data_IF_807571187739
#
_entry.id   IF_807571187739
#
_cell.length_a   1.000
_cell.length_b   1.000
_cell.length_c   1.000
_cell.angle_alpha   90.00
_cell.angle_beta   90.00
_cell.angle_gamma   90.00
#
_symmetry.space_group_name_H-M   'P 1'
#
loop_
_entity.id
_entity.type
_entity.pdbx_description
1 polymer ?
#
# COMPACT_ATOMS: atom_id res chain seq x y z
N UNK A 1 -20.70 -5.13 -0.42
CA UNK A 1 -19.62 -4.52 -0.90
C UNK A 1 -18.52 -5.32 -1.01
N UNK A 2 -17.95 -5.54 -1.68
CA UNK A 2 -16.67 -6.32 -1.62
C UNK A 2 -15.65 -5.51 -1.99
N UNK A 3 -14.33 -5.68 -1.37
CA UNK A 3 -13.03 -4.84 -0.79
C UNK A 3 -11.68 -6.14 -0.76
N UNK A 4 -11.00 -5.72 -1.74
CA UNK A 4 -10.15 -6.16 -1.99
C UNK A 4 -8.81 -5.58 -1.48
N UNK A 5 -7.46 -6.65 -0.06
CA UNK A 5 -6.89 -5.56 0.82
C UNK A 5 -5.61 -6.29 0.08
N UNK A 6 -4.68 -5.99 -0.51
CA UNK A 6 -3.73 -6.37 -0.34
C UNK A 6 -2.44 -6.05 0.98
N UNK A 7 -1.75 -6.58 1.57
CA UNK A 7 -0.67 -6.06 2.49
C UNK A 7 -1.50 -5.94 4.02
N UNK A 8 -2.73 -6.78 4.27
CA UNK A 8 -3.56 -6.88 5.29
C UNK A 8 -2.68 -7.06 6.77
N UNK A 9 -1.52 -7.86 6.40
CA UNK A 9 -1.14 -8.32 7.83
C UNK A 9 0.45 -7.08 8.51
N UNK A 10 0.53 -5.76 7.19
CA UNK A 10 0.86 -4.62 7.74
C UNK A 10 0.44 -3.94 8.56
N UNK A 11 1.02 -3.25 9.07
CA UNK A 11 0.77 -1.93 10.37
C UNK A 11 -0.85 -1.40 9.88
N UNK A 12 -0.14 -0.22 8.63
CA UNK A 12 -1.76 -0.05 8.16
C UNK A 12 -2.73 -0.23 8.01
N UNK A 13 -2.47 -1.76 6.89
CA UNK A 13 -3.27 -2.94 6.81
C UNK A 13 -4.09 -3.23 7.46
N UNK A 14 -3.44 -4.00 8.64
CA UNK A 14 -3.86 -4.53 9.89
C UNK A 14 -5.22 -3.41 10.64
N UNK A 15 -4.90 -2.32 10.56
CA UNK A 15 -5.46 -1.69 11.13
C UNK A 15 -6.63 -1.22 10.13
N UNK A 16 -6.58 -1.07 9.66
CA UNK A 16 -7.52 -0.62 8.21
C UNK A 16 -8.41 -2.17 8.11
N UNK A 17 -8.55 -3.39 8.32
CA UNK A 17 -9.09 -4.51 8.22
C UNK A 17 -9.69 -4.36 9.44
N UNK A 18 -9.32 -3.99 10.54
CA UNK A 18 -10.00 -4.27 12.11
C UNK A 18 -11.27 -2.72 11.78
N UNK A 19 -10.98 -1.66 11.01
CA UNK A 19 -11.45 -0.87 10.89
C UNK A 19 -12.80 -1.18 10.57
N UNK A 20 -12.85 -1.82 9.04
CA UNK A 20 -13.59 -2.12 7.72
C UNK A 20 -14.61 -2.87 8.57
N UNK A 21 -14.07 -4.31 9.74
CA UNK A 21 -14.71 -5.51 10.08
C UNK A 21 -15.94 -5.23 10.77
N UNK A 22 -15.77 -4.22 11.66
CA UNK A 22 -17.08 -3.45 12.11
C UNK A 22 -18.29 -3.08 11.07
N UNK A 23 -18.45 -2.91 10.24
CA UNK A 23 -19.14 -2.57 9.01
C UNK A 23 -19.65 -3.79 8.20
N UNK A 24 -21.12 -4.45 8.81
CA UNK A 24 -21.77 -5.95 7.87
C UNK A 24 -21.96 -5.53 6.70
N UNK A 25 -22.15 -4.62 6.18
CA UNK A 25 -22.13 -4.39 4.86
C UNK A 25 -20.77 -4.75 3.98
N UNK A 26 -19.62 -4.86 4.34
CA UNK A 26 -18.23 -4.89 3.72
C UNK A 26 -18.09 -5.80 3.94
N UNK A 27 -17.51 -7.27 3.27
CA UNK A 27 -16.91 -8.12 2.76
C UNK A 27 -15.59 -7.89 2.05
N UNK A 28 -14.87 -8.56 3.79
CA UNK A 28 -13.10 -7.93 3.05
C UNK A 28 -12.56 -9.24 2.44
N UNK A 29 -11.97 -9.25 1.57
CA UNK A 29 -10.93 -10.45 0.76
C UNK A 29 -9.80 -9.69 0.98
N UNK A 30 -8.88 -10.95 1.50
CA UNK A 30 -7.34 -10.66 2.24
C UNK A 30 -6.70 -11.15 1.26
N UNK A 31 -5.69 -10.33 0.54
CA UNK A 31 -4.95 -10.96 -0.55
C UNK A 31 -3.30 -10.78 -0.01
N UNK A 32 -2.60 -11.90 0.19
CA UNK A 32 -1.25 -12.16 0.61
C UNK A 32 -0.19 -12.92 -0.14
N UNK A 33 1.31 -13.35 0.30
CA UNK A 33 1.39 -14.33 -0.34
C UNK A 33 1.53 -15.50 0.08
N UNK A 34 0.58 -15.27 1.25
CA UNK A 34 0.50 -16.51 1.70
C UNK A 34 -1.25 -16.80 2.17
N UNK A 35 -1.80 -17.68 1.57
CA UNK A 35 -3.52 -17.95 1.93
C UNK A 35 -3.44 -17.96 3.69
N UNK A 36 -4.22 -17.55 3.88
CA UNK A 36 -4.28 -18.34 5.34
C UNK A 36 -5.72 -19.56 5.75
N UNK A 37 -5.70 -20.25 6.49
CA UNK A 37 -7.14 -20.78 6.98
C UNK A 37 -8.53 -20.17 7.25
N UNK A 38 -8.67 -19.11 7.24
CA UNK A 38 -9.58 -18.42 7.16
C UNK A 38 -10.25 -17.82 5.66
N UNK A 39 -11.73 -17.84 5.80
CA UNK A 39 -12.44 -18.00 4.31
C UNK A 39 -12.08 -17.17 3.16
N UNK A 40 -11.94 -15.64 3.40
CA UNK A 40 -11.92 -14.85 2.98
C UNK A 40 -10.18 -14.54 2.42
N UNK A 41 -9.23 -15.65 2.73
CA UNK A 41 -8.63 -15.29 2.25
C UNK A 41 -7.55 -16.02 1.37
N UNK A 42 -6.51 -15.29 0.48
CA UNK A 42 -6.27 -15.77 -0.91
C UNK A 42 -4.89 -15.56 -1.06
N UNK A 43 -3.91 -16.43 -1.46
CA UNK A 43 -2.87 -15.90 -2.79
C UNK A 43 -2.60 -14.84 -3.57
N UNK A 44 -1.52 -14.26 -3.76
CA UNK A 44 -1.27 -13.48 -5.21
C UNK A 44 -1.30 -14.89 -6.12
N UNK A 45 -1.00 -15.67 -6.08
CA UNK A 45 -1.07 -17.05 -7.07
C UNK A 45 -2.68 -17.39 -7.79
N UNK A 46 -3.62 -17.28 -6.54
CA UNK A 46 -5.04 -17.67 -6.43
C UNK A 46 -5.95 -16.11 -7.21
N UNK A 47 -5.47 -15.01 -6.85
CA UNK A 47 -6.12 -13.88 -7.46
C UNK A 47 -5.55 -13.51 -8.87
N UNK A 48 -4.10 -14.38 -9.34
CA UNK A 48 -3.88 -14.46 -10.49
C UNK A 48 -4.29 -15.46 -11.58
N UNK A 49 -4.40 -16.22 -10.73
CA UNK A 49 -5.18 -17.27 -11.32
C UNK A 49 -6.69 -17.31 -12.05
N UNK A 50 -7.36 -16.29 -11.13
CA UNK A 50 -9.01 -15.82 -11.21
C UNK A 50 -9.62 -17.13 -10.38
N UNK A 51 -9.07 -17.57 -9.16
CA UNK A 51 -9.56 -18.39 -7.71
C UNK A 51 -10.49 -17.82 -6.88
N UNK A 52 -10.68 -16.95 -7.12
CA UNK A 52 -11.37 -16.19 -6.05
C UNK A 52 -12.95 -15.90 -6.67
N UNK A 53 -13.97 -16.18 -6.26
CA UNK A 53 -15.35 -16.60 -7.08
C UNK A 53 -16.05 -15.34 -6.79
N UNK A 54 -15.61 -14.37 -5.88
CA UNK A 54 -15.97 -12.46 -5.93
C UNK A 54 -15.77 -11.88 -6.40
N UNK A 55 -16.32 -11.30 -7.10
CA UNK A 55 -16.59 -9.27 -7.31
C UNK A 55 -15.79 -8.74 -6.80
N UNK A 56 -14.93 -8.03 -7.21
CA UNK A 56 -14.12 -6.92 -6.46
C UNK A 56 -14.81 -5.55 -6.32
N UNK A 57 -15.46 -4.89 -5.49
CA UNK A 57 -15.93 -3.55 -6.23
C UNK A 57 -14.62 -2.40 -5.90
N UNK A 58 -14.19 -2.80 -4.69
CA UNK A 58 -12.49 -1.81 -4.59
C UNK A 58 -11.35 -2.83 -4.15
N UNK A 59 -10.13 -2.57 -4.97
CA UNK A 59 -9.18 -3.11 -4.87
C UNK A 59 -8.11 -2.13 -3.71
N UNK A 60 -8.09 -2.25 -2.23
CA UNK A 60 -6.94 -1.59 -1.89
C UNK A 60 -5.46 -1.95 -2.04
N UNK A 61 -4.51 -1.13 -2.18
CA UNK A 61 -3.01 -2.01 -2.20
C UNK A 61 -2.42 -1.23 -1.32
N UNK A 62 -1.82 -1.84 -0.67
CA UNK A 62 -0.62 -1.31 0.42
C UNK A 62 0.21 -2.66 0.51
N UNK A 63 0.28 -3.23 -0.13
CA UNK A 63 1.19 -4.37 0.08
C UNK A 63 3.07 -3.37 -0.43
N UNK A 64 4.05 -3.08 0.31
CA UNK A 64 5.12 -3.10 -0.18
C UNK A 64 6.17 -3.94 0.79
N UNK A 65 7.24 -3.88 0.04
CA UNK A 65 8.94 -4.65 0.35
C UNK A 65 9.07 -3.52 1.91
N UNK A 66 9.28 -3.98 3.25
CA UNK A 66 9.69 -3.19 3.96
C UNK A 66 11.30 -2.77 3.37
N UNK A 67 11.27 -1.33 3.51
CA UNK A 67 12.66 -0.77 2.69
C UNK A 67 13.66 -0.98 3.83
N UNK A 68 13.85 -0.96 5.06
CA UNK A 68 14.82 -0.92 6.03
C UNK A 68 15.88 -2.23 5.37
N UNK A 69 15.09 -3.60 4.81
CA UNK A 69 15.99 -4.65 4.26
C UNK A 69 15.63 -5.14 2.93
N UNK A 70 15.69 -4.47 1.87
CA UNK A 70 15.36 -4.74 0.11
C UNK A 70 16.66 -4.14 -0.41
N UNK A 71 16.84 -4.60 -1.44
CA UNK A 71 17.67 -4.61 -2.36
C UNK A 71 16.87 -3.51 -3.58
N UNK A 72 17.65 -3.29 -4.54
CA UNK A 72 16.53 -2.72 -5.80
C UNK A 72 15.83 -3.70 -6.25
N UNK A 73 16.17 -4.94 -6.76
CA UNK A 73 15.40 -6.05 -7.50
C UNK A 73 14.03 -6.38 -6.20
N UNK A 74 14.03 -6.30 -4.89
CA UNK A 74 13.31 -6.43 -4.46
C UNK A 74 12.06 -5.13 -4.11
N UNK A 75 13.01 -4.22 -4.21
CA UNK A 75 11.86 -3.15 -4.24
C UNK A 75 11.24 -2.75 -5.98
N UNK A 76 11.78 -3.16 -7.10
CA UNK A 76 10.93 -3.05 -8.31
C UNK A 76 10.03 -4.19 -8.54
N UNK A 77 10.31 -5.85 -7.92
CA UNK A 77 9.68 -6.92 -7.76
C UNK A 77 8.11 -6.40 -7.05
N UNK A 78 8.83 -6.14 -5.90
CA UNK A 78 7.90 -6.14 -4.70
C UNK A 78 7.16 -4.63 -4.85
N UNK A 79 6.77 -3.75 -5.67
CA UNK A 79 6.31 -2.57 -5.32
C UNK A 79 5.94 -2.30 -7.22
N UNK A 80 6.70 -2.22 -8.28
CA UNK A 80 6.73 -1.80 -9.80
C UNK A 80 5.81 -3.09 -10.56
N UNK A 81 5.82 -4.49 -9.99
CA UNK A 81 5.92 -5.52 -10.82
C UNK A 81 4.96 -6.26 -10.22
N UNK A 82 4.40 -6.02 -8.81
CA UNK A 82 3.56 -6.01 -8.36
C UNK A 82 2.11 -5.37 -8.56
N UNK A 83 2.39 -4.32 -8.00
CA UNK A 83 1.43 -3.14 -8.82
C UNK A 83 1.02 -3.57 -9.97
N UNK A 84 1.74 -3.91 -10.74
CA UNK A 84 1.48 -3.65 -12.51
C UNK A 84 0.37 -5.33 -13.12
N UNK A 85 1.18 -6.53 -12.22
CA UNK A 85 0.52 -7.53 -12.11
C UNK A 85 -0.84 -7.73 -11.71
N UNK A 86 -1.43 -7.12 -10.31
CA UNK A 86 -2.93 -7.14 -9.71
C UNK A 86 -3.57 -6.40 -10.67
N UNK A 87 -2.98 -4.69 -11.15
CA UNK A 87 -3.70 -3.99 -12.26
C UNK A 87 -4.10 -4.68 -13.40
N UNK A 88 -3.39 -5.60 -13.86
CA UNK A 88 -3.89 -6.16 -15.29
C UNK A 88 -4.93 -7.40 -15.21
N UNK A 89 -4.38 -8.20 -14.01
CA UNK A 89 -5.68 -8.86 -13.36
C UNK A 89 -7.15 -8.47 -12.80
N UNK A 90 -7.27 -7.25 -12.60
CA UNK A 90 -8.12 -6.60 -12.12
C UNK A 90 -9.82 -6.54 -12.65
N UNK A 91 -9.57 -7.16 -14.42
CA UNK A 91 -10.34 -7.62 -15.27
C UNK A 91 -10.93 -8.58 -14.95
N UNK A 92 -11.08 -9.84 -14.25
CA UNK A 92 -11.14 -11.06 -14.33
C UNK A 92 -11.96 -10.74 -13.16
N UNK A 93 -12.41 -9.80 -12.67
CA UNK A 93 -13.03 -9.65 -10.82
C UNK A 93 -14.03 -8.16 -11.31
N UNK A 94 -14.26 -7.67 -11.91
CA UNK A 94 -14.94 -6.60 -12.69
C UNK A 94 -15.05 -5.35 -11.70
N UNK A 95 -13.26 -5.15 -11.22
CA UNK A 95 -12.89 -4.05 -10.58
C UNK A 95 -13.53 -2.73 -11.08
N UNK A 96 -13.97 -2.09 -10.36
CA UNK A 96 -14.23 -0.65 -10.51
C UNK A 96 -13.36 0.52 -10.37
N UNK A 97 -12.85 0.11 -8.37
CA UNK A 97 -11.89 1.23 -8.06
C UNK A 97 -10.40 0.19 -7.53
N UNK A 98 -9.32 1.09 -7.70
CA UNK A 98 -8.28 0.81 -7.10
C UNK A 98 -7.76 2.09 -6.16
N UNK A 99 -7.00 1.81 -5.03
CA UNK A 99 -6.70 2.42 -4.28
C UNK A 99 -5.39 1.96 -4.14
N UNK A 100 -4.31 2.66 -4.48
CA UNK A 100 -2.75 2.75 -4.44
C UNK A 100 -2.18 3.69 -3.14
N UNK A 101 -1.49 3.24 -2.21
CA UNK A 101 -1.23 3.42 -1.04
C UNK A 101 0.90 3.87 -1.31
N UNK A 102 1.03 5.34 -2.02
CA UNK A 102 2.16 5.66 -1.84
C UNK A 102 2.94 6.45 -0.65
N UNK A 103 3.74 6.77 -1.10
CA UNK A 103 4.53 8.02 -0.29
C UNK A 103 4.79 9.21 -0.39
N UNK A 104 5.51 10.05 0.40
CA UNK A 104 5.52 11.95 0.52
C UNK A 104 7.13 11.88 -0.24
N UNK A 105 7.93 10.50 0.30
CA UNK A 105 9.08 10.54 0.20
C UNK A 105 8.92 10.65 -1.98
N UNK A 106 8.11 10.59 -2.90
CA UNK A 106 8.03 10.78 -3.87
C UNK A 106 8.07 12.12 -4.59
N UNK A 107 7.74 13.19 -3.22
CA UNK A 107 8.24 14.70 -3.93
C UNK A 107 9.67 15.12 -3.52
N UNK A 108 10.59 13.73 -3.05
CA UNK A 108 12.07 14.48 -2.61
C UNK A 108 12.05 14.83 -1.34
N UNK A 109 13.27 15.22 -0.95
CA UNK A 109 13.24 15.88 0.30
C UNK A 109 13.45 17.63 0.40
N UNK A 110 12.77 18.06 1.11
CA UNK A 110 12.11 19.39 1.35
C UNK A 110 13.18 19.95 2.24
N UNK A 111 14.15 19.81 1.90
CA UNK A 111 15.44 20.86 3.86
C UNK A 111 15.70 21.85 3.30
N UNK A 112 15.73 22.62 2.62
CA UNK A 112 16.23 24.09 2.56
C UNK A 112 15.09 25.42 2.53
N UNK A 113 13.94 25.18 1.66
CA UNK A 113 13.36 26.16 1.29
C UNK A 113 11.81 26.58 2.26
N UNK A 114 11.41 25.91 2.77
CA UNK A 114 9.61 25.81 3.35
C UNK A 114 8.63 25.52 2.01
N UNK A 115 9.40 24.04 1.35
CA UNK A 115 8.67 23.89 0.24
C UNK A 115 7.30 23.11 0.99
N UNK A 116 6.27 23.63 0.70
CA UNK A 116 4.89 23.11 1.39
C UNK A 116 4.76 22.27 -0.41
N UNK A 117 4.39 20.91 -0.12
CA UNK A 117 4.43 20.03 -1.48
C UNK A 117 2.66 19.85 -1.48
N UNK A 118 2.00 19.74 -2.03
CA UNK A 118 0.49 19.37 -2.37
C UNK A 118 0.85 17.95 -3.38
N UNK A 119 -0.89 17.47 -4.05
CA UNK A 119 -0.73 16.64 -4.55
C UNK A 119 -0.41 17.00 -6.60
N UNK A 120 -0.30 18.56 -6.77
CA UNK A 120 -0.17 18.88 -8.06
C UNK A 120 1.59 19.42 -8.15
N UNK A 121 2.23 19.13 -6.97
CA UNK A 121 3.46 19.20 -6.99
C UNK A 121 4.47 18.69 -7.80
N UNK A 122 5.74 18.80 -8.43
CA UNK A 122 6.40 17.70 -9.28
C UNK A 122 7.29 16.81 -8.22
N UNK A 123 7.25 15.69 -9.17
CA UNK A 123 7.89 14.18 -8.59
C UNK A 123 9.28 14.66 -8.64
N UNK A 124 9.54 14.40 -7.47
CA UNK A 124 11.47 14.34 -7.71
C UNK A 124 12.18 13.38 -6.85
N UNK A 125 11.88 11.93 -6.65
CA UNK A 125 12.36 10.68 -6.13
C UNK A 125 13.58 10.45 -6.56
N UNK A 126 14.20 10.65 -4.73
CA UNK A 126 15.97 10.27 -4.59
C UNK A 126 16.24 8.80 -4.38
N UNK A 127 15.56 8.50 -3.14
CA UNK A 127 15.52 7.21 -2.90
C UNK A 127 14.95 5.85 -3.60
N UNK A 128 15.86 4.97 -4.31
CA UNK A 128 15.12 3.98 -4.62
C UNK A 128 14.02 3.19 -4.42
N UNK A 129 13.57 3.36 -3.17
CA UNK A 129 11.98 3.21 -2.70
C UNK A 129 11.14 4.33 -3.08
N UNK A 130 11.86 5.57 -3.14
CA UNK A 130 10.79 6.71 -3.34
C UNK A 130 10.55 6.76 -5.09
N UNK A 131 11.58 6.32 -5.99
CA UNK A 131 11.54 5.77 -7.81
C UNK A 131 10.61 4.69 -7.91
N UNK A 132 10.86 3.66 -6.90
CA UNK A 132 9.81 2.54 -7.43
C UNK A 132 8.17 2.87 -7.13
N UNK A 133 8.30 3.82 -5.76
CA UNK A 133 6.97 4.45 -5.92
C UNK A 133 6.22 5.04 -6.97
N UNK A 134 7.00 6.38 -7.42
CA UNK A 134 6.24 6.96 -8.29
C UNK A 134 6.47 5.99 -10.02
N UNK A 135 7.34 5.44 -10.09
CA UNK A 135 6.78 4.02 -10.92
C UNK A 135 5.62 4.07 -11.07
N UNK A 136 5.41 3.33 -9.78
CA UNK A 136 4.35 2.98 -9.77
C UNK A 136 2.70 3.38 -9.54
N UNK A 137 3.02 4.31 -8.95
CA UNK A 137 2.10 5.72 -9.49
C UNK A 137 1.51 5.99 -10.89
N UNK A 138 2.77 5.89 -11.65
CA UNK A 138 2.46 6.44 -13.09
C UNK A 138 1.32 5.08 -13.75
N UNK A 139 1.88 3.43 -13.52
CA UNK A 139 1.61 2.25 -14.16
C UNK A 139 0.18 2.40 -13.28
N UNK A 140 -0.14 3.15 -12.15
CA UNK A 140 -1.92 2.74 -11.78
C UNK A 140 -2.67 3.42 -12.36
N UNK A 141 -2.37 4.99 -12.70
CA UNK A 141 -2.62 5.87 -13.59
C UNK A 141 -2.64 5.41 -15.47
N UNK A 142 -1.78 4.92 -15.97
CA UNK A 142 -1.51 4.30 -16.89
C UNK A 142 -2.71 2.95 -17.60
N UNK A 143 -2.28 2.14 -16.51
CA UNK A 143 -3.03 0.90 -16.38
C UNK A 143 -4.31 1.18 -16.40
N UNK A 144 -5.39 2.12 -15.71
CA UNK A 144 -6.36 1.99 -14.85
C UNK A 144 -7.22 3.04 -15.45
N UNK A 145 -6.63 4.52 -16.18
CA UNK A 145 -7.28 4.71 -17.48
C UNK A 145 -7.34 3.79 -18.35
N UNK A 146 -6.69 3.20 -18.98
CA UNK A 146 -6.44 2.15 -20.28
C UNK A 146 -8.08 1.23 -19.43
N UNK A 147 -8.35 1.35 -18.70
CA UNK A 147 -9.33 -0.08 -18.18
C UNK A 147 -10.64 0.82 -17.56
N UNK A 148 -10.66 1.78 -18.06
CA UNK A 148 -11.88 2.34 -16.93
C UNK A 148 -11.94 2.28 -15.76
N UNK A 149 -11.12 1.94 -14.97
CA UNK A 149 -11.25 1.81 -13.48
C UNK A 149 -10.64 2.97 -13.32
N UNK A 150 -11.80 3.49 -11.92
CA UNK A 150 -11.51 4.90 -11.34
C UNK A 150 -10.72 4.65 -9.97
N UNK A 151 -9.38 5.47 -9.97
CA UNK A 151 -8.48 5.33 -8.88
C UNK A 151 -7.90 6.39 -7.96
N UNK A 152 -7.14 5.99 -6.83
CA UNK A 152 -6.72 7.17 -6.31
C UNK A 152 -5.36 6.99 -5.60
N UNK A 153 -4.58 7.76 -5.66
CA UNK A 153 -3.23 7.87 -5.08
C UNK A 153 -3.05 8.30 -3.60
N UNK A 154 -2.75 7.48 -2.70
CA UNK A 154 -2.66 8.61 -1.57
C UNK A 154 -1.00 8.23 -0.73
N UNK A 155 -0.14 9.54 -1.15
CA UNK A 155 1.03 10.02 -0.84
C UNK A 155 1.22 10.16 0.86
N UNK A 156 1.52 9.17 1.60
CA UNK A 156 1.49 8.92 2.77
C UNK A 156 2.64 9.77 3.84
N UNK A 157 2.11 10.57 4.24
CA UNK A 157 3.48 11.24 5.48
C UNK A 157 4.34 9.81 5.78
N UNK A 158 4.36 10.38 7.18
CA UNK A 158 4.97 9.19 8.43
C UNK A 158 3.57 9.06 9.04
N UNK A 159 3.41 7.67 8.85
CA UNK A 159 2.16 7.42 9.56
C UNK A 159 2.50 6.37 11.08
N UNK A 160 1.96 7.07 11.93
CA UNK A 160 1.71 6.67 13.82
C UNK A 160 0.60 6.47 14.20
N UNK A 161 0.62 5.39 15.41
CA UNK A 161 -0.40 5.08 15.95
C UNK A 161 -0.20 3.15 16.61
N UNK A 162 -1.31 2.92 16.93
CA UNK A 162 -1.37 1.33 17.76
C UNK A 162 -0.98 0.40 16.90
N UNK A 163 0.41 -0.42 17.23
CA UNK A 163 0.92 -1.70 16.58
C UNK A 163 2.33 -0.90 15.49
N UNK A 164 2.73 0.33 15.74
CA UNK A 164 3.41 0.52 14.46
C UNK A 164 4.88 0.16 15.15
N UNK A 165 5.86 -0.60 13.90
CA UNK A 165 7.13 -0.89 13.94
C UNK A 165 7.78 0.22 13.93
N UNK A 166 8.60 1.12 14.44
CA UNK A 166 9.29 2.25 13.71
C UNK A 166 9.88 2.76 14.97
N UNK A 167 11.02 3.58 14.62
CA UNK A 167 12.36 3.73 15.54
C UNK A 167 11.24 5.07 16.46
N UNK A 168 10.36 5.75 15.87
CA UNK A 168 9.37 6.63 16.59
C UNK A 168 8.91 5.94 17.98
N UNK A 169 8.63 4.11 17.94
CA UNK A 169 8.27 3.65 19.23
C UNK A 169 9.36 3.67 19.89
N UNK A 170 10.56 3.73 19.40
CA UNK A 170 11.63 3.09 20.34
C UNK A 170 12.02 4.09 20.52
N UNK A 171 11.85 5.57 20.48
CA UNK A 171 11.98 6.51 20.61
C UNK A 171 10.95 6.88 21.95
N UNK A 172 9.61 6.85 21.97
CA UNK A 172 8.52 6.99 22.83
C UNK A 172 8.73 5.87 23.90
N UNK A 173 9.30 4.41 23.64
CA UNK A 173 9.66 3.68 24.93
C UNK A 173 10.97 4.39 25.67
N UNK A 174 12.05 5.03 24.87
CA UNK A 174 13.13 5.44 25.54
C UNK A 174 12.65 6.63 26.46
N UNK A 175 11.85 8.00 26.22
CA UNK A 175 11.07 8.88 26.94
C UNK A 175 10.23 8.24 28.01
N UNK A 176 9.68 7.08 28.06
CA UNK A 176 8.74 6.74 29.05
C UNK A 176 9.65 6.04 29.62
N UNK A 177 10.43 5.83 29.58
CA UNK A 177 11.68 5.17 30.73
C UNK A 177 12.53 5.96 31.54
N UNK A 178 12.20 7.14 31.31
CA UNK A 178 12.84 8.85 31.59
C UNK A 178 14.20 8.43 31.40
N UNK A 179 14.63 8.21 30.25
CA UNK A 179 16.53 8.24 29.64
C UNK A 179 16.72 9.63 29.64
N UNK A 180 17.84 10.16 30.48
CA UNK A 180 18.50 11.29 30.05
C UNK A 180 18.54 11.45 28.60
N UNK A 181 17.92 12.51 28.19
CA UNK A 181 18.69 12.86 26.52
C UNK A 181 19.59 13.79 27.60
N UNK A 182 21.15 13.76 26.63
CA UNK A 182 21.94 14.69 26.94
C UNK A 182 22.25 15.36 25.40
#
# INVERSE_FOLDING_TARGET
MNIAISGSTGFIGNNLCNFLDKNKNINIILISRISSINDNSYSYDDFFAGNINERIDVFIHLASPNYDYCNDDSLKNGIVNLTKNILRNLENYECKKFIYFSSCKVYGESSINNIIFNESSELNPISDYAKAKAEAEFIVSDISSKKNISFLIYRLPFVYGNGMKSNLKNLLNLIDKSFPFI
#
